data_IF_259064021853
#
_entry.id   IF_259064021853
#
_cell.length_a   1.000
_cell.length_b   1.000
_cell.length_c   1.000
_cell.angle_alpha   90.00
_cell.angle_beta   90.00
_cell.angle_gamma   90.00
#
_symmetry.space_group_name_H-M   'P 1'
#
loop_
_entity.id
_entity.type
_entity.pdbx_description
1 polymer ?
#
# COMPACT_ATOMS: atom_id res chain seq x y z
N UNK A 1 -15.65 12.90 -37.71
CA UNK A 1 -14.87 12.72 -37.21
C UNK A 1 -14.41 12.96 -35.82
N UNK A 2 -14.62 11.16 -35.16
CA UNK A 2 -14.78 10.61 -33.93
C UNK A 2 -13.35 11.34 -33.45
N UNK A 3 -13.92 12.40 -32.53
CA UNK A 3 -12.92 12.52 -31.21
C UNK A 3 -12.28 11.67 -30.60
N UNK A 4 -10.82 10.96 -30.90
CA UNK A 4 -10.64 10.31 -29.65
C UNK A 4 -10.44 11.38 -28.70
N UNK A 5 -11.09 11.15 -27.07
CA UNK A 5 -10.82 11.02 -26.24
C UNK A 5 -9.37 10.61 -25.41
N UNK A 6 -8.64 11.30 -25.84
CA UNK A 6 -7.65 10.82 -25.15
C UNK A 6 -7.56 11.54 -23.87
N UNK A 7 -7.57 10.00 -23.21
CA UNK A 7 -7.08 9.69 -21.73
C UNK A 7 -6.06 10.02 -21.64
N UNK A 8 -5.71 11.17 -20.48
CA UNK A 8 -4.93 12.04 -20.23
C UNK A 8 -4.91 11.52 -18.81
N UNK A 9 -4.57 9.67 -19.20
CA UNK A 9 -3.46 9.26 -17.37
C UNK A 9 -2.61 10.59 -17.49
N UNK A 10 -2.59 11.44 -16.25
CA UNK A 10 -2.21 12.35 -15.32
C UNK A 10 -1.28 11.38 -14.76
N UNK A 11 -0.06 10.94 -15.70
CA UNK A 11 0.74 10.12 -14.97
C UNK A 11 1.84 11.11 -13.58
N UNK A 12 1.09 11.37 -12.45
CA UNK A 12 1.82 11.87 -11.64
C UNK A 12 3.42 11.06 -11.85
N UNK A 13 4.21 12.43 -11.97
CA UNK A 13 5.86 11.27 -12.57
C UNK A 13 6.17 11.89 -11.00
N UNK A 14 5.77 10.80 -10.35
CA UNK A 14 6.45 10.86 -8.77
C UNK A 14 7.02 9.28 -9.02
N UNK A 15 8.20 9.38 -9.09
CA UNK A 15 9.08 7.72 -9.22
C UNK A 15 8.73 6.87 -7.78
N UNK A 16 8.06 7.23 -7.30
CA UNK A 16 7.74 6.57 -6.13
C UNK A 16 6.34 5.58 -6.52
N UNK A 17 5.23 6.20 -7.45
CA UNK A 17 4.32 5.85 -7.36
C UNK A 17 4.14 4.69 -8.89
N UNK A 18 5.35 4.37 -9.03
CA UNK A 18 5.65 3.68 -10.59
C UNK A 18 5.36 2.19 -9.68
N UNK A 19 4.75 0.96 -10.65
CA UNK A 19 4.81 0.17 -10.46
C UNK A 19 5.99 -0.96 -10.50
N UNK A 20 6.48 -1.59 -9.46
CA UNK A 20 7.32 -2.31 -9.26
C UNK A 20 7.27 -3.74 -8.78
N UNK A 21 8.12 -4.51 -9.69
CA UNK A 21 8.30 -6.47 -9.20
C UNK A 21 9.27 -6.39 -8.13
N UNK A 22 8.89 -7.39 -7.48
CA UNK A 22 9.71 -7.35 -5.99
C UNK A 22 9.42 -8.74 -5.67
N UNK A 23 10.89 -9.77 -6.88
CA UNK A 23 10.91 -10.81 -6.71
C UNK A 23 9.65 -11.63 -7.18
N UNK A 24 8.89 -12.13 -6.37
CA UNK A 24 6.98 -12.71 -6.65
C UNK A 24 6.02 -11.85 -6.59
N UNK A 25 6.14 -10.73 -6.39
CA UNK A 25 5.16 -10.00 -5.63
C UNK A 25 5.10 -8.32 -7.13
N UNK A 26 4.09 -8.18 -7.11
CA UNK A 26 3.68 -6.96 -7.84
C UNK A 26 3.47 -6.06 -7.57
N UNK A 27 4.15 -4.99 -7.00
CA UNK A 27 3.52 -3.82 -6.20
C UNK A 27 3.39 -2.49 -7.29
N UNK A 28 1.51 -2.09 -6.58
CA UNK A 28 1.68 -1.06 -7.45
C UNK A 28 2.54 0.24 -7.31
N UNK A 29 3.34 0.53 -6.77
CA UNK A 29 4.13 1.60 -5.87
C UNK A 29 5.28 1.32 -4.89
N UNK A 30 6.56 2.13 -4.83
CA UNK A 30 7.46 1.71 -4.08
C UNK A 30 7.26 2.21 -2.72
N UNK A 31 6.49 2.69 -2.56
CA UNK A 31 6.41 3.05 -0.92
C UNK A 31 6.14 1.73 -0.64
N UNK A 32 7.06 1.06 0.62
CA UNK A 32 6.97 0.15 1.70
C UNK A 32 7.02 0.92 3.12
N UNK A 33 6.60 -0.16 3.66
CA UNK A 33 6.52 -0.26 5.43
C UNK A 33 7.83 -0.28 5.69
N UNK A 34 8.37 0.22 6.62
CA UNK A 34 9.81 -0.77 7.39
C UNK A 34 8.91 -1.52 8.53
N UNK A 35 9.13 -2.68 9.21
CA UNK A 35 8.92 -3.00 10.15
C UNK A 35 9.51 -2.40 11.40
N UNK A 36 7.68 -1.72 12.02
CA UNK A 36 8.06 -0.74 13.30
C UNK A 36 7.60 -1.83 14.30
N UNK A 37 8.59 -2.01 15.04
CA UNK A 37 8.04 -2.82 16.75
C UNK A 37 6.84 -1.66 17.74
N UNK A 38 5.32 -1.92 17.43
CA UNK A 38 4.38 -1.29 18.57
C UNK A 38 4.52 -1.35 19.91
N UNK A 39 5.59 -2.20 20.97
CA UNK A 39 4.97 -2.78 21.75
C UNK A 39 3.77 -2.90 22.41
N UNK A 40 3.20 -3.58 21.39
CA UNK A 40 1.70 -3.44 21.75
C UNK A 40 1.32 -5.06 22.16
N UNK A 41 2.24 -6.00 22.14
CA UNK A 41 2.40 -7.17 23.10
C UNK A 41 2.44 -7.91 24.41
N UNK A 42 1.30 -8.34 24.89
CA UNK A 42 1.86 -8.32 26.23
C UNK A 42 2.36 -9.88 26.49
N UNK A 43 3.61 -10.24 27.02
CA UNK A 43 3.79 -11.71 26.98
C UNK A 43 4.11 -12.44 25.44
N UNK A 44 4.60 -11.40 24.64
CA UNK A 44 5.38 -12.31 23.42
C UNK A 44 3.50 -12.44 22.66
N UNK A 45 2.43 -12.08 22.98
CA UNK A 45 0.88 -12.59 22.60
C UNK A 45 0.59 -11.42 22.27
N UNK A 46 -0.07 -11.54 21.19
CA UNK A 46 -0.77 -10.42 20.93
C UNK A 46 -2.14 -10.36 20.66
N UNK A 47 -3.08 -9.54 21.41
CA UNK A 47 -4.06 -9.37 21.32
C UNK A 47 -4.81 -9.32 20.09
N UNK A 48 -6.17 -10.61 20.02
CA UNK A 48 -6.92 -10.57 18.59
C UNK A 48 -7.00 -9.21 18.46
N UNK A 49 -7.82 -7.91 18.56
CA UNK A 49 -7.79 -6.86 18.13
C UNK A 49 -6.60 -6.12 17.22
N UNK A 50 -5.42 -6.46 17.49
CA UNK A 50 -3.95 -5.69 17.41
C UNK A 50 -3.89 -6.28 15.97
N UNK A 51 -4.14 -7.49 15.67
CA UNK A 51 -4.25 -8.29 14.51
C UNK A 51 -5.32 -7.47 13.79
N UNK A 52 -6.48 -7.42 13.88
CA UNK A 52 -7.78 -6.63 12.98
C UNK A 52 -7.01 -5.25 12.90
N UNK A 53 -6.92 -4.27 13.64
CA UNK A 53 -6.01 -3.24 13.87
C UNK A 53 -5.32 -2.78 12.65
N UNK A 54 -4.31 -3.90 12.61
CA UNK A 54 -3.28 -4.10 11.64
C UNK A 54 -3.72 -4.21 9.69
N UNK A 55 -4.45 -5.32 10.15
CA UNK A 55 -5.06 -5.56 8.80
C UNK A 55 -5.59 -4.07 8.27
N UNK A 56 -7.09 -3.82 8.96
CA UNK A 56 -7.80 -3.10 8.42
C UNK A 56 -7.06 -1.72 8.56
N UNK A 57 -6.47 -0.93 8.72
CA UNK A 57 -5.93 0.31 8.96
C UNK A 57 -4.67 -0.20 7.67
N UNK A 58 -4.64 -0.97 7.45
CA UNK A 58 -3.24 -0.72 6.12
C UNK A 58 -4.49 -1.34 5.49
N UNK A 59 -5.04 -1.67 4.78
CA UNK A 59 -6.25 -2.27 3.78
C UNK A 59 -6.19 -0.95 3.32
N UNK A 60 -7.20 -0.24 4.33
CA UNK A 60 -7.68 1.27 3.92
C UNK A 60 -6.32 2.09 3.27
N UNK A 61 -5.44 2.19 3.74
CA UNK A 61 -4.38 2.62 3.24
C UNK A 61 -3.70 2.27 1.58
N UNK A 62 -4.11 1.18 1.28
CA UNK A 62 -4.04 0.49 -0.09
C UNK A 62 -4.82 0.98 -1.21
N UNK A 63 -6.18 0.94 -0.46
CA UNK A 63 -7.60 1.45 -1.26
C UNK A 63 -7.30 2.33 -1.55
N UNK A 64 -6.92 3.74 -0.28
CA UNK A 64 -6.96 5.23 -0.65
C UNK A 64 -6.05 5.67 -1.07
N UNK A 65 -4.96 5.23 -2.30
CA UNK A 65 -3.90 5.77 -2.64
C UNK A 65 -3.90 5.23 -4.20
#
# INVERSE_FOLDING_TARGET
MENKVVEEKQHMNIPLMIPYKMGNFHLSHRVVLAPLSRQRSYGNVFFQLHMLYFITHKELQKVAF
#
